data_IF_391024199508
#
_entry.id   IF_391024199508
#
_cell.length_a   1.000
_cell.length_b   1.000
_cell.length_c   1.000
_cell.angle_alpha   90.00
_cell.angle_beta   90.00
_cell.angle_gamma   90.00
#
_symmetry.space_group_name_H-M   'P 1'
#
loop_
_entity.id
_entity.type
_entity.pdbx_description
1 polymer ?
#
# COMPACT_ATOMS: atom_id res chain seq x y z
N UNK A 1 7.68 7.37 -10.60
CA UNK A 1 6.79 6.90 -9.72
C UNK A 1 6.08 8.41 -9.62
N UNK A 2 4.10 8.38 -9.88
CA UNK A 2 3.10 9.13 -9.65
C UNK A 2 3.41 9.86 -8.26
N UNK A 3 3.17 10.79 -8.21
CA UNK A 3 2.96 11.46 -6.42
C UNK A 3 2.26 10.59 -5.60
N UNK A 4 2.93 9.82 -4.62
CA UNK A 4 2.03 9.19 -3.30
C UNK A 4 1.66 10.22 -2.52
N UNK A 5 0.09 9.88 -2.83
CA UNK A 5 -0.60 11.06 -2.04
C UNK A 5 -0.46 10.73 -0.43
N UNK A 6 0.06 11.73 0.54
CA UNK A 6 0.64 11.49 2.17
C UNK A 6 -0.86 11.75 2.92
N UNK A 7 -1.51 11.02 3.55
CA UNK A 7 -2.41 11.37 4.18
C UNK A 7 -2.18 11.26 5.96
N UNK A 8 -2.84 11.48 6.53
CA UNK A 8 -3.00 11.12 8.38
C UNK A 8 -4.51 10.28 8.53
N UNK A 9 -4.19 9.60 9.62
CA UNK A 9 -5.00 8.53 9.99
C UNK A 9 -6.49 8.88 10.08
N UNK A 10 -6.81 9.98 10.42
CA UNK A 10 -8.45 10.44 11.08
C UNK A 10 -9.13 11.13 9.65
N UNK A 11 -7.82 11.89 8.48
CA UNK A 11 -8.43 12.16 7.51
C UNK A 11 -8.61 10.70 6.11
N UNK A 12 -8.20 9.43 6.67
CA UNK A 12 -7.82 8.15 6.10
C UNK A 12 -9.34 7.78 6.27
N UNK A 13 -9.58 7.47 7.66
CA UNK A 13 -11.00 6.89 8.81
C UNK A 13 -12.31 7.37 8.06
N UNK A 14 -12.22 8.61 7.77
CA UNK A 14 -13.46 9.07 7.64
C UNK A 14 -13.67 9.42 5.80
N UNK A 15 -12.62 9.10 5.08
CA UNK A 15 -13.40 9.25 3.55
C UNK A 15 -12.41 7.66 2.92
N UNK A 16 -12.40 6.48 3.64
CA UNK A 16 -12.00 5.30 3.42
C UNK A 16 -12.53 5.00 1.94
N UNK A 17 -14.31 5.08 2.00
CA UNK A 17 -14.86 4.76 0.58
C UNK A 17 -14.61 5.22 -0.70
N UNK A 18 -14.64 6.61 -0.45
CA UNK A 18 -14.45 7.43 -1.53
C UNK A 18 -13.12 7.45 -1.69
N UNK A 19 -12.40 7.25 -0.89
CA UNK A 19 -10.55 6.62 -1.19
C UNK A 19 -10.28 5.32 -2.04
N UNK A 20 -10.62 4.32 -1.61
CA UNK A 20 -10.69 3.20 -1.71
C UNK A 20 -11.61 3.30 -3.23
N UNK A 21 -13.08 3.90 -3.78
CA UNK A 21 -13.22 4.16 -4.86
C UNK A 21 -12.34 5.07 -6.27
N UNK A 22 -11.78 5.98 -5.51
CA UNK A 22 -10.85 6.67 -5.94
C UNK A 22 -9.53 5.97 -6.70
N UNK A 23 -9.06 4.94 -5.85
CA UNK A 23 -7.77 4.28 -6.13
C UNK A 23 -8.03 3.07 -7.06
N UNK A 24 -9.16 2.55 -6.79
CA UNK A 24 -9.83 1.58 -8.16
C UNK A 24 -9.79 2.16 -9.31
N UNK A 25 -10.49 3.21 -9.12
CA UNK A 25 -10.50 4.16 -10.71
C UNK A 25 -9.61 4.84 -11.44
N UNK A 26 -8.40 4.70 -10.32
CA UNK A 26 -7.33 5.05 -11.68
C UNK A 26 -5.78 5.87 -11.04
N UNK A 27 -5.89 5.50 -9.78
CA UNK A 27 -4.87 6.13 -8.48
C UNK A 27 -4.25 4.99 -8.44
N UNK A 28 -2.73 5.38 -8.52
CA UNK A 28 -1.53 4.28 -8.64
C UNK A 28 -1.55 3.65 -7.25
N UNK A 29 -1.80 4.48 -6.28
CA UNK A 29 -1.69 4.06 -4.71
C UNK A 29 -1.97 5.36 -4.18
N UNK A 30 -1.97 5.06 -2.46
CA UNK A 30 -2.42 6.21 -1.37
C UNK A 30 -1.17 5.48 -0.30
N UNK A 31 -0.18 6.45 0.14
CA UNK A 31 0.68 6.10 1.15
C UNK A 31 0.36 6.94 2.74
N UNK A 32 -0.10 6.24 3.50
CA UNK A 32 -0.44 6.91 4.85
C UNK A 32 0.95 6.82 6.27
N UNK A 33 1.15 7.61 6.11
CA UNK A 33 2.23 7.59 7.40
C UNK A 33 1.63 7.62 9.15
N UNK A 34 1.59 6.80 9.90
CA UNK A 34 0.89 6.84 10.91
C UNK A 34 2.19 7.30 12.24
N UNK A 35 1.42 7.96 13.19
CA UNK A 35 2.43 8.89 14.54
C UNK A 35 3.61 7.72 14.62
N UNK A 36 3.11 6.44 14.40
CA UNK A 36 4.38 5.31 15.28
C UNK A 36 5.50 5.18 13.83
N UNK A 37 5.43 6.56 12.91
CA UNK A 37 6.39 6.29 11.49
C UNK A 37 6.56 4.91 10.68
N UNK A 38 5.34 4.28 11.14
CA UNK A 38 4.82 3.41 10.23
C UNK A 38 4.46 3.67 8.67
N UNK A 39 4.59 3.43 8.10
CA UNK A 39 4.16 3.51 6.39
C UNK A 39 2.97 2.35 5.86
N UNK A 40 1.68 2.88 5.75
CA UNK A 40 1.15 1.63 5.15
C UNK A 40 0.64 2.13 3.77
N UNK A 41 0.84 1.31 2.63
CA UNK A 41 -0.11 1.63 1.24
C UNK A 41 -0.91 0.83 0.97
N UNK A 42 -2.04 1.76 0.21
CA UNK A 42 -3.31 1.24 -0.09
C UNK A 42 -3.47 1.63 -1.98
N UNK A 43 -3.77 0.31 -2.16
CA UNK A 43 -3.59 0.25 -3.55
C UNK A 43 -4.52 -0.48 -4.07
N UNK A 44 -5.34 -0.57 -5.47
CA UNK A 44 -5.70 -1.42 -5.77
C UNK A 44 -6.06 -3.10 -5.45
N UNK A 45 -6.27 -4.46 -5.86
CA UNK A 45 -6.28 -5.39 -5.25
C UNK A 45 -5.28 -5.96 -6.96
N UNK A 46 -6.27 -5.48 -7.87
CA UNK A 46 -4.76 -5.43 -8.97
C UNK A 46 -3.58 -5.51 -9.15
N UNK A 47 -3.60 -4.22 -8.37
CA UNK A 47 -2.08 -3.91 -8.58
C UNK A 47 -1.04 -4.81 -7.48
N UNK A 48 -2.06 -4.66 -6.97
CA UNK A 48 -1.37 -5.73 -5.33
C UNK A 48 -0.29 -7.23 -5.90
N UNK A 49 -2.07 -8.22 -6.93
CA UNK A 49 -1.14 -8.85 -7.59
C UNK A 49 -0.62 -8.94 -8.17
N UNK A 50 -0.31 -7.91 -9.06
CA UNK A 50 1.15 -7.48 -9.99
C UNK A 50 2.27 -6.98 -9.74
N UNK A 51 2.13 -6.49 -8.16
CA UNK A 51 3.40 -6.78 -7.13
C UNK A 51 3.32 -8.04 -6.52
N UNK A 52 3.12 -8.92 -6.03
CA UNK A 52 3.58 -9.95 -5.70
C UNK A 52 3.49 -11.07 -6.64
N UNK A 53 3.15 -11.09 -7.86
CA UNK A 53 3.86 -11.52 -8.93
C UNK A 53 5.84 -11.20 -8.80
N UNK A 54 5.87 -10.34 -8.69
CA UNK A 54 7.53 -10.32 -8.48
C UNK A 54 7.87 -9.79 -6.87
N UNK A 55 7.17 -10.34 -5.85
CA UNK A 55 7.32 -9.99 -4.32
C UNK A 55 8.15 -11.21 -4.18
N UNK A 56 9.57 -10.89 -4.44
CA UNK A 56 10.81 -11.59 -3.56
C UNK A 56 10.88 -12.82 -2.87
N UNK A 57 11.07 -13.92 -3.62
CA UNK A 57 11.17 -15.39 -2.61
C UNK A 57 12.35 -14.81 -1.51
N UNK A 58 11.69 -15.09 -0.09
CA UNK A 58 12.41 -15.02 1.40
C UNK A 58 13.59 -16.41 1.01
N UNK A 59 14.88 -15.90 0.32
CA UNK A 59 16.15 -16.55 0.77
C UNK A 59 16.66 -16.64 2.24
N UNK A 60 15.91 -16.54 2.76
CA UNK A 60 16.45 -16.86 4.44
C UNK A 60 15.85 -17.94 4.97
N UNK A 61 15.95 -19.60 4.08
CA UNK A 61 15.83 -20.26 4.70
C UNK A 61 17.29 -20.12 5.78
N UNK A 62 17.65 -20.22 6.55
CA UNK A 62 18.78 -20.77 7.54
C UNK A 62 18.91 -22.08 7.41
N UNK A 63 19.67 -22.84 6.58
CA UNK A 63 20.55 -23.88 6.46
C UNK A 63 21.61 -23.78 7.41
N UNK A 64 20.59 -24.13 8.89
CA UNK A 64 21.74 -24.49 9.68
C UNK A 64 21.96 -26.06 9.97
N UNK A 65 23.26 -26.12 9.22
CA UNK A 65 23.83 -27.60 8.82
C UNK A 65 25.32 -27.43 9.62
#
# INVERSE_FOLDING_TARGET
>A
MKDLKEMDFETLKNNFDNLCSEINEGTDAVALTLHSGRKVYIMPEQSYDNISRFVIQNTSVKVLH
#
